data_IF_212204492515
#
_entry.id   IF_212204492515
#
_cell.length_a   1.000
_cell.length_b   1.000
_cell.length_c   1.000
_cell.angle_alpha   90.00
_cell.angle_beta   90.00
_cell.angle_gamma   90.00
#
_symmetry.space_group_name_H-M   'P 1'
#
loop_
_entity.id
_entity.type
_entity.pdbx_description
1 polymer ?
#
# COMPACT_ATOMS: atom_id res chain seq x y z
N UNK A 1 -12.12 9.13 25.88
CA UNK A 1 -12.06 9.44 24.89
C UNK A 1 -10.65 8.46 24.38
N UNK A 2 -11.27 7.43 23.42
CA UNK A 2 -10.19 6.31 22.43
C UNK A 2 -9.64 7.67 21.40
N UNK A 3 -8.35 8.02 21.72
CA UNK A 3 -7.97 8.92 20.56
C UNK A 3 -7.58 8.56 19.16
N UNK A 4 -7.93 9.68 18.32
CA UNK A 4 -7.80 9.10 16.60
C UNK A 4 -9.13 8.82 16.40
N UNK A 5 -9.68 9.39 15.42
CA UNK A 5 -10.86 9.27 14.60
C UNK A 5 -10.92 7.28 13.77
N UNK A 6 -12.32 6.82 14.54
CA UNK A 6 -12.54 5.24 13.95
C UNK A 6 -12.42 5.73 12.24
N UNK A 7 -11.75 4.94 11.57
CA UNK A 7 -12.12 4.50 10.47
C UNK A 7 -12.39 3.10 10.05
N UNK A 8 -13.67 3.11 9.87
CA UNK A 8 -14.88 2.15 9.33
C UNK A 8 -15.51 1.93 8.26
N UNK A 9 -15.06 0.67 7.34
CA UNK A 9 -16.04 0.81 6.24
C UNK A 9 -15.06 1.28 4.88
N UNK A 10 -15.69 1.71 3.79
CA UNK A 10 -14.84 1.61 2.83
C UNK A 10 -14.22 3.18 2.22
N UNK A 11 -13.02 2.79 1.75
CA UNK A 11 -12.07 4.41 1.67
C UNK A 11 -11.16 3.90 0.46
N UNK A 12 -10.73 5.07 -0.36
CA UNK A 12 -10.23 5.31 -1.22
C UNK A 12 -8.52 4.99 -1.13
N UNK A 13 -7.89 4.51 -1.63
CA UNK A 13 -6.48 4.12 -1.16
C UNK A 13 -5.66 4.67 -2.93
N UNK A 14 -4.69 5.77 -3.01
CA UNK A 14 -4.19 6.05 -3.88
C UNK A 14 -2.59 4.99 -4.23
N UNK A 15 -2.78 4.22 -5.02
CA UNK A 15 -1.52 3.20 -5.42
C UNK A 15 -0.09 4.35 -6.38
N UNK A 16 1.07 4.08 -5.62
CA UNK A 16 2.40 4.54 -6.13
C UNK A 16 2.34 3.55 -7.41
N UNK A 17 2.28 4.48 -8.50
CA UNK A 17 2.90 3.32 -9.84
C UNK A 17 4.14 2.85 -9.82
N UNK A 18 3.90 1.99 -10.31
CA UNK A 18 5.54 0.92 -10.14
C UNK A 18 5.89 0.20 -8.80
N UNK A 19 5.15 0.47 -8.11
CA UNK A 19 4.93 -0.75 -7.28
C UNK A 19 4.61 -1.98 -7.22
N UNK A 20 4.87 -3.30 -6.35
CA UNK A 20 3.91 -4.09 -6.50
C UNK A 20 2.96 -3.94 -6.25
N UNK A 21 2.18 -3.17 -5.28
CA UNK A 21 0.74 -3.45 -4.91
C UNK A 21 0.31 -2.81 -5.91
N UNK A 22 0.54 -2.11 -6.59
CA UNK A 22 -0.04 -1.00 -7.79
C UNK A 22 0.08 -2.32 -9.20
N UNK A 23 0.97 -3.16 -9.23
CA UNK A 23 1.04 -4.27 -10.33
C UNK A 23 -0.10 -5.37 -10.12
N UNK A 24 -0.07 -5.74 -8.96
CA UNK A 24 -1.05 -6.92 -8.62
C UNK A 24 -2.54 -6.20 -8.53
N UNK A 25 -2.88 -5.32 -8.54
CA UNK A 25 -4.23 -4.23 -8.57
C UNK A 25 -4.13 -4.61 -10.11
N UNK A 26 -3.39 -3.69 -10.83
CA UNK A 26 -3.57 -4.03 -12.23
C UNK A 26 -3.88 -4.95 -12.77
N UNK A 27 -2.91 -6.01 -12.81
CA UNK A 27 -3.10 -7.37 -13.21
C UNK A 27 -4.44 -7.84 -12.95
N UNK A 28 -5.21 -7.27 -11.96
CA UNK A 28 -6.88 -7.46 -12.20
C UNK A 28 -7.69 -6.87 -12.66
N UNK A 29 -7.62 -5.80 -13.09
CA UNK A 29 -8.09 -4.61 -13.98
C UNK A 29 -8.31 -3.31 -13.03
N UNK A 30 -7.92 -3.39 -12.14
CA UNK A 30 -8.06 -2.35 -11.38
C UNK A 30 -7.28 -0.65 -11.97
N UNK A 31 -7.98 0.26 -11.53
CA UNK A 31 -7.02 1.71 -11.45
C UNK A 31 -6.03 1.98 -10.40
N UNK A 32 -5.05 2.98 -10.81
CA UNK A 32 -4.44 3.34 -9.51
C UNK A 32 -4.71 3.78 -8.41
N UNK A 33 -6.26 3.55 -8.14
CA UNK A 33 -6.92 4.37 -6.96
C UNK A 33 -8.00 3.20 -6.60
N UNK A 34 -7.90 2.47 -5.23
CA UNK A 34 -8.90 1.64 -5.14
C UNK A 34 -9.44 1.77 -3.77
N UNK A 35 -10.51 0.82 -3.99
CA UNK A 35 -11.23 1.00 -2.75
C UNK A 35 -11.90 0.00 -1.83
N UNK A 36 -10.82 -0.08 -0.36
CA UNK A 36 -10.36 -0.93 0.37
C UNK A 36 -11.56 -0.90 1.92
N UNK A 37 -11.29 -1.86 2.74
CA UNK A 37 -12.01 -1.95 3.74
C UNK A 37 -11.71 -1.31 5.34
N UNK A 38 -11.86 -0.56 6.37
CA UNK A 38 -11.10 -0.36 7.26
C UNK A 38 -11.39 -0.85 8.52
N UNK A 39 -10.85 -1.07 9.70
CA UNK A 39 -11.21 -1.17 10.71
C UNK A 39 -10.48 -0.75 12.02
N UNK A 40 -10.13 0.47 11.97
CA UNK A 40 -8.74 0.81 12.88
C UNK A 40 -8.96 2.30 13.07
N UNK A 41 -8.24 2.60 14.12
CA UNK A 41 -8.08 4.11 15.04
C UNK A 41 -6.70 4.67 15.05
N UNK A 42 -5.76 3.84 14.80
CA UNK A 42 -4.53 4.16 15.19
C UNK A 42 -4.09 4.28 13.27
N UNK A 43 -2.42 5.42 12.92
CA UNK A 43 -2.69 5.84 11.84
C UNK A 43 -1.00 6.05 12.20
N UNK A 44 -0.56 5.65 10.94
CA UNK A 44 1.21 6.25 10.91
C UNK A 44 1.23 7.25 11.09
N UNK A 45 2.65 7.22 11.72
CA UNK A 45 3.05 8.64 12.38
C UNK A 45 4.00 8.95 11.44
N UNK A 46 3.30 10.01 10.59
CA UNK A 46 4.27 10.72 9.92
C UNK A 46 5.13 11.14 10.12
N UNK A 47 5.46 11.48 11.21
CA UNK A 47 6.83 12.53 11.91
C UNK A 47 8.11 11.27 11.79
N UNK A 48 7.74 9.53 11.57
CA UNK A 48 8.35 9.16 11.27
C UNK A 48 8.96 8.40 9.57
N UNK A 49 7.95 9.34 8.63
CA UNK A 49 7.99 8.79 7.56
C UNK A 49 8.99 9.03 6.75
N UNK A 50 9.93 9.57 6.62
CA UNK A 50 11.30 10.00 5.76
C UNK A 50 12.53 9.32 6.79
N UNK A 51 11.90 8.66 8.11
CA UNK A 51 13.12 8.05 8.25
C UNK A 51 13.30 6.53 8.11
N UNK A 52 11.69 6.13 8.14
CA UNK A 52 11.24 4.67 7.38
C UNK A 52 11.73 4.63 5.84
N UNK A 53 11.27 6.11 5.24
CA UNK A 53 11.84 5.51 3.59
C UNK A 53 13.48 5.70 3.41
N UNK A 54 14.34 6.26 4.32
CA UNK A 54 15.53 6.07 3.95
C UNK A 54 16.16 5.26 4.49
N UNK A 55 15.93 3.98 5.48
CA UNK A 55 15.38 3.32 5.53
C UNK A 55 15.68 1.86 4.71
N UNK A 56 14.71 2.29 3.34
CA UNK A 56 14.59 1.09 2.49
C UNK A 56 12.94 1.22 2.25
N UNK A 57 12.30 1.51 3.45
CA UNK A 57 10.72 0.94 2.87
C UNK A 57 10.03 2.05 1.87
N UNK A 58 9.19 1.48 1.33
CA UNK A 58 8.23 2.67 0.77
C UNK A 58 7.24 2.79 0.96
N UNK A 59 6.46 3.51 0.88
CA UNK A 59 4.82 4.10 0.68
C UNK A 59 4.53 3.71 -0.50
N UNK A 60 3.52 2.97 -0.89
CA UNK A 60 3.07 2.49 -1.85
C UNK A 60 2.02 2.46 -1.94
N UNK A 61 0.94 3.18 -1.09
CA UNK A 61 -0.75 3.55 -1.02
C UNK A 61 -0.78 4.43 0.01
N UNK A 62 -1.42 5.67 -0.25
CA UNK A 62 -1.89 6.48 0.77
C UNK A 62 -2.88 6.93 0.43
N UNK A 63 -4.01 7.55 1.83
CA UNK A 63 -5.48 8.48 1.01
C UNK A 63 -4.87 9.62 0.15
N UNK A 64 -6.29 10.09 -0.82
CA UNK A 64 -6.56 10.99 -1.77
C UNK A 64 -5.48 12.42 -1.38
N UNK A 65 -5.46 12.84 0.06
CA UNK A 65 -4.45 13.89 0.76
C UNK A 65 -3.29 13.59 0.96
N UNK A 66 -2.78 12.31 0.61
CA UNK A 66 -1.51 11.57 0.83
C UNK A 66 -0.92 11.67 2.28
N UNK A 67 -2.30 12.35 3.31
CA UNK A 67 -1.88 12.08 4.89
C UNK A 67 -1.76 10.67 5.38
N UNK A 68 -2.33 10.06 5.06
CA UNK A 68 -2.89 8.78 5.69
C UNK A 68 -1.77 7.77 4.78
N UNK A 69 -1.07 7.09 5.30
CA UNK A 69 -0.23 5.42 4.94
C UNK A 69 -0.83 4.66 5.00
N UNK A 70 -1.40 4.13 4.20
CA UNK A 70 -2.54 2.68 3.49
C UNK A 70 -1.67 1.60 3.59
N UNK A 71 -0.39 1.63 2.45
CA UNK A 71 0.28 0.67 2.08
C UNK A 71 1.57 1.15 2.25
N UNK A 72 2.29 0.27 2.55
CA UNK A 72 3.86 0.25 2.80
C UNK A 72 4.63 -1.47 2.47
N UNK A 73 5.40 -0.93 1.47
CA UNK A 73 6.29 -2.15 1.16
C UNK A 73 7.91 -1.82 1.25
N UNK A 74 8.52 -3.25 1.37
CA UNK A 74 10.14 -3.19 1.32
C UNK A 74 10.60 -4.11 0.18
N UNK A 75 11.11 -3.33 -0.96
CA UNK A 75 11.43 -3.96 -1.89
C UNK A 75 12.59 -5.00 -2.16
N UNK A 76 13.49 -4.97 -1.28
CA UNK A 76 14.45 -5.96 -1.11
C UNK A 76 14.07 -7.60 -0.36
N UNK A 77 12.49 -7.48 -0.36
CA UNK A 77 12.19 -8.30 -0.18
C UNK A 77 11.40 -8.99 -0.96
N UNK A 78 11.42 -10.35 -1.48
CA UNK A 78 10.62 -11.09 -2.72
C UNK A 78 9.03 -10.76 -2.70
N UNK A 79 7.96 -10.63 -1.17
CA UNK A 79 6.72 -10.31 -1.11
C UNK A 79 6.58 -9.37 -0.02
N UNK A 80 7.09 -8.04 0.32
CA UNK A 80 6.84 -7.55 1.81
C UNK A 80 5.34 -6.76 1.00
N UNK A 81 4.37 -6.58 1.81
CA UNK A 81 3.35 -6.19 1.66
C UNK A 81 2.68 -5.24 2.79
N UNK A 82 2.73 -4.70 3.77
CA UNK A 82 1.60 -4.30 4.72
C UNK A 82 0.39 -3.31 4.41
N UNK A 83 -0.96 -3.45 4.76
CA UNK A 83 -1.93 -2.96 4.27
C UNK A 83 -2.22 -2.62 5.79
N UNK A 84 -3.21 -1.15 5.89
CA UNK A 84 -4.03 -0.91 7.07
C UNK A 84 -5.50 -1.44 6.57
N UNK A 85 -5.55 -1.67 5.56
CA UNK A 85 -7.03 -2.30 5.57
C UNK A 85 -7.35 -3.96 5.31
N UNK A 86 -8.45 -3.94 5.32
CA UNK A 86 -8.73 -5.97 5.22
C UNK A 86 -9.07 -6.36 4.12
N UNK A 87 -8.03 -6.81 3.52
CA UNK A 87 -8.23 -7.36 2.22
C UNK A 87 -9.13 -8.83 2.23
N UNK A 88 -9.08 -9.75 3.09
CA UNK A 88 -9.84 -10.53 3.62
C UNK A 88 -11.36 -10.37 3.19
N UNK A 89 -12.18 -8.75 3.07
CA UNK A 89 -13.42 -8.30 3.29
C UNK A 89 -13.23 -8.69 1.65
N UNK A 90 -12.55 -8.10 0.92
CA UNK A 90 -12.88 -8.07 -0.44
C UNK A 90 -12.88 -9.63 -1.50
N UNK A 91 -11.89 -10.28 -0.79
CA UNK A 91 -11.74 -11.53 -1.45
C UNK A 91 -13.12 -12.58 -1.52
N UNK A 92 -12.91 -13.33 -2.38
CA UNK A 92 -14.25 -14.28 -3.05
C UNK A 92 -13.54 -15.47 -3.55
N UNK A 93 -14.26 -16.70 -3.04
CA UNK A 93 -13.74 -18.03 -4.21
C UNK A 93 -13.70 -17.69 -5.65
N UNK A 94 -14.57 -17.04 -6.39
CA UNK A 94 -14.43 -16.75 -7.80
C UNK A 94 -13.43 -15.53 -7.55
N UNK A 95 -13.12 -14.64 -6.93
CA UNK A 95 -11.92 -13.32 -7.14
C UNK A 95 -11.20 -13.48 -6.06
N UNK A 96 -10.07 -14.15 -5.71
CA UNK A 96 -9.08 -14.13 -4.88
C UNK A 96 -8.85 -12.30 -4.82
N UNK A 97 -8.34 -11.83 -3.83
CA UNK A 97 -7.72 -10.31 -3.62
C UNK A 97 -6.44 -9.89 -4.71
N UNK A 98 -6.18 -9.68 -4.80
CA UNK A 98 -4.89 -9.28 -5.74
C UNK A 98 -3.72 -9.75 -4.68
N UNK A 99 -3.68 -8.68 -3.47
CA UNK A 99 -2.60 -9.25 -2.84
C UNK A 99 -2.23 -10.98 -2.44
N UNK A 100 -3.69 -11.47 -2.36
CA UNK A 100 -3.84 -12.85 -1.64
C UNK A 100 -2.74 -13.75 -2.92
N UNK A 101 -3.46 -13.59 -4.02
CA UNK A 101 -2.90 -14.01 -5.53
C UNK A 101 -1.04 -13.51 -5.31
N UNK A 102 -0.74 -12.69 -4.94
CA UNK A 102 0.26 -12.13 -4.91
C UNK A 102 1.38 -12.84 -3.77
N UNK A 103 0.99 -13.09 -2.37
CA UNK A 103 1.60 -13.72 -1.54
C UNK A 103 1.65 -15.39 -2.22
N UNK A 104 0.63 -15.88 -2.47
CA UNK A 104 0.33 -17.71 -3.02
C UNK A 104 1.90 -17.66 -4.24
N UNK A 105 1.39 -16.82 -5.12
CA UNK A 105 2.47 -16.63 -6.45
C UNK A 105 4.02 -16.76 -5.71
N UNK A 106 4.12 -15.31 -4.53
CA UNK A 106 5.57 -15.77 -4.19
C UNK A 106 6.03 -16.57 -3.88
N UNK A 107 5.13 -17.07 -2.60
CA UNK A 107 5.22 -18.65 -2.13
C UNK A 107 5.50 -19.60 -2.27
N UNK A 108 5.30 -19.62 -3.96
CA UNK A 108 5.77 -21.10 -4.86
C UNK A 108 6.96 -20.29 -5.48
N UNK A 109 6.99 -19.54 -5.30
CA UNK A 109 8.75 -19.22 -6.25
C UNK A 109 8.28 -18.81 -7.53
N UNK A 110 7.03 -18.25 -7.85
CA UNK A 110 6.51 -17.82 -9.11
C UNK A 110 6.84 -16.63 -9.31
N UNK A 111 7.87 -16.10 -10.64
CA UNK A 111 7.48 -14.44 -10.58
C UNK A 111 6.17 -13.17 -10.73
N UNK A 112 6.71 -12.67 -9.88
CA UNK A 112 5.79 -11.53 -9.64
C UNK A 112 6.00 -10.68 -11.25
N UNK A 113 5.29 -11.40 -12.02
CA UNK A 113 5.25 -10.18 -13.15
C UNK A 113 4.92 -8.81 -13.30
N UNK A 114 5.40 -7.93 -14.53
CA UNK A 114 5.83 -7.55 -15.71
C UNK A 114 6.56 -6.81 -15.73
N UNK A 115 7.75 -7.34 -17.14
CA UNK A 115 8.64 -6.74 -17.66
C UNK A 115 10.01 -6.26 -16.68
N UNK A 116 10.92 -6.63 -17.12
CA UNK A 116 12.47 -6.35 -16.83
C UNK A 116 12.78 -5.01 -17.55
N UNK A 117 12.68 -3.36 -16.49
CA UNK A 117 13.05 -2.23 -17.22
C UNK A 117 12.72 -1.11 -16.27
N UNK A 118 12.17 -1.20 -14.90
CA UNK A 118 12.28 0.28 -14.45
C UNK A 118 13.21 0.22 -12.73
N UNK A 119 14.41 0.44 -12.54
CA UNK A 119 14.36 0.99 -11.31
C UNK A 119 13.09 1.86 -10.92
N UNK A 120 13.23 1.52 -9.50
CA UNK A 120 11.86 2.68 -9.05
C UNK A 120 12.84 3.57 -8.27
N UNK A 121 13.59 4.64 -8.94
CA UNK A 121 14.62 5.67 -8.56
C UNK A 121 13.65 6.02 -7.18
N UNK A 122 14.82 6.19 -6.00
CA UNK A 122 14.04 6.76 -5.14
C UNK A 122 13.97 8.61 -4.67
N UNK A 123 13.42 9.35 -6.21
CA UNK A 123 13.72 10.38 -6.10
C UNK A 123 12.46 11.09 -6.20
N UNK A 124 11.10 10.46 -6.78
CA UNK A 124 9.89 11.04 -6.29
C UNK A 124 8.94 10.92 -5.66
N UNK A 125 9.35 10.20 -4.20
CA UNK A 125 8.34 9.94 -3.29
C UNK A 125 8.16 10.76 -2.03
N UNK A 126 9.37 11.82 -2.04
CA UNK A 126 9.67 13.20 -0.95
C UNK A 126 8.98 14.16 -1.15
N UNK A 127 7.27 14.37 -1.52
CA UNK A 127 6.93 15.88 -0.85
C UNK A 127 6.64 15.73 0.25
N UNK A 128 7.63 16.55 0.99
CA UNK A 128 6.44 16.82 3.03
C UNK A 128 5.52 16.83 2.58
N UNK A 129 4.60 16.39 3.76
CA UNK A 129 3.01 16.91 4.19
C UNK A 129 3.82 17.51 5.39
N UNK A 130 3.55 18.77 4.75
CA UNK A 130 3.39 19.59 6.04
C UNK A 130 2.76 19.80 7.05
N UNK A 131 3.23 19.35 8.58
CA UNK A 131 3.08 19.43 9.47
C UNK A 131 2.12 20.51 10.13
N UNK A 132 0.76 20.62 9.93
CA UNK A 132 0.23 22.20 10.15
C UNK A 132 -0.90 21.33 11.63
N UNK A 133 -0.75 20.84 12.81
CA UNK A 133 -1.37 19.85 13.79
C UNK A 133 -2.64 21.79 14.28
N UNK A 134 -3.84 21.08 14.56
CA UNK A 134 -4.32 22.12 15.48
C UNK A 134 -4.21 21.64 16.83
#
# INVERSE_FOLDING_TARGET
>A
DLGGTMRLGQYPCHLTKGSLTEKLYAAEGHSDVVMERHRHRYEFNNDYRQMLIDAGLIISGTSPDRKLVEVDELPQHKYFIGCQFHPEFLSRPGKSHPLFQGLIRAAMGLPQTFEEGQQVTTSEVASPVSSTKP
#
